data_IF_534522151107
#
_entry.id   IF_534522151107
#
_cell.length_a   1.000
_cell.length_b   1.000
_cell.length_c   1.000
_cell.angle_alpha   90.00
_cell.angle_beta   90.00
_cell.angle_gamma   90.00
#
_symmetry.space_group_name_H-M   'P 1'
#
loop_
_entity.id
_entity.type
_entity.pdbx_description
1 polymer ?
#
# COMPACT_ATOMS: atom_id res chain seq x y z
N UNK A 1 3.60 19.27 15.06
CA UNK A 1 3.00 17.65 15.75
C UNK A 1 3.97 17.73 17.20
N UNK A 2 3.52 17.35 18.18
CA UNK A 2 4.05 16.64 19.54
C UNK A 2 4.81 15.16 18.92
N UNK A 3 6.41 14.99 18.95
CA UNK A 3 6.63 13.83 19.01
C UNK A 3 6.33 12.77 19.70
N UNK A 4 6.22 11.50 19.21
CA UNK A 4 5.27 10.49 20.48
C UNK A 4 6.56 9.67 21.43
N UNK A 5 5.71 9.38 22.16
CA UNK A 5 6.77 8.78 23.18
C UNK A 5 6.97 7.30 22.23
N UNK A 6 7.41 6.15 22.44
CA UNK A 6 8.11 5.00 22.37
C UNK A 6 6.67 3.84 22.62
N UNK A 7 6.38 4.29 23.95
CA UNK A 7 5.13 3.49 23.78
C UNK A 7 3.55 4.10 22.86
N UNK A 8 3.72 5.34 23.05
CA UNK A 8 3.01 5.92 21.82
C UNK A 8 2.60 5.71 21.08
N UNK A 9 4.30 5.04 20.10
CA UNK A 9 4.25 4.63 18.96
C UNK A 9 3.27 3.12 18.26
N UNK A 10 4.45 2.82 19.86
CA UNK A 10 3.67 1.29 20.06
C UNK A 10 1.72 1.01 19.78
N UNK A 11 1.42 1.76 20.52
CA UNK A 11 -0.01 1.76 20.57
C UNK A 11 -0.67 2.03 19.77
N UNK A 12 -0.26 3.40 18.34
CA UNK A 12 -0.51 3.39 17.57
C UNK A 12 -0.40 2.39 16.16
N UNK A 13 1.02 1.86 16.59
CA UNK A 13 0.91 0.55 15.80
C UNK A 13 0.10 -0.81 15.84
N UNK A 14 -0.47 -0.84 16.98
CA UNK A 14 -1.34 -1.84 17.38
C UNK A 14 -2.58 -1.39 16.74
N UNK A 15 -3.47 0.00 17.19
CA UNK A 15 -4.51 0.25 16.39
C UNK A 15 -4.65 0.40 14.84
N UNK A 16 -3.38 0.58 14.29
CA UNK A 16 -3.24 0.39 12.95
C UNK A 16 -3.42 -1.14 12.12
N UNK A 17 -2.74 -1.91 12.79
CA UNK A 17 -2.36 -3.00 12.74
C UNK A 17 -3.72 -3.49 12.49
N UNK A 18 -4.48 -3.59 13.61
CA UNK A 18 -6.05 -4.10 14.34
C UNK A 18 -7.05 -3.55 13.38
N UNK A 19 -6.85 -2.11 13.39
CA UNK A 19 -7.87 -1.38 11.57
C UNK A 19 -7.42 -2.47 10.39
N UNK A 20 -6.33 -2.41 9.72
CA UNK A 20 -6.31 -3.06 8.72
C UNK A 20 -7.09 -4.44 8.94
N UNK A 21 -6.80 -5.42 9.49
CA UNK A 21 -7.62 -6.59 9.75
C UNK A 21 -9.19 -6.61 10.13
N UNK A 22 -9.50 -5.49 10.65
CA UNK A 22 -11.09 -5.47 10.75
C UNK A 22 -11.43 -4.69 9.39
N UNK A 23 -10.53 -3.99 9.00
CA UNK A 23 -11.14 -3.78 7.47
C UNK A 23 -11.33 -4.82 6.23
N UNK A 24 -10.16 -5.67 6.52
CA UNK A 24 -10.03 -6.63 5.93
C UNK A 24 -11.29 -7.97 5.79
N UNK A 25 -11.72 -8.11 7.33
CA UNK A 25 -12.22 -8.61 7.32
C UNK A 25 -14.28 -8.83 7.35
N UNK A 26 -14.34 -7.18 7.96
CA UNK A 26 -15.72 -6.92 7.81
C UNK A 26 -15.91 -5.65 6.53
N UNK A 27 -15.46 -5.22 6.14
CA UNK A 27 -15.20 -4.09 5.09
C UNK A 27 -15.03 -2.88 5.87
N UNK A 28 -15.02 -1.36 5.13
CA UNK A 28 -14.88 -0.31 5.79
C UNK A 28 -16.52 0.15 6.57
N UNK A 29 -17.34 -0.35 5.75
CA UNK A 29 -19.00 -0.12 6.29
C UNK A 29 -19.04 -0.63 7.77
N UNK A 30 -18.67 -1.88 8.06
CA UNK A 30 -19.23 -2.55 8.57
C UNK A 30 -17.97 -2.59 9.88
N UNK A 31 -17.35 -2.17 9.75
CA UNK A 31 -16.28 -2.05 10.69
C UNK A 31 -16.63 -0.84 11.31
N UNK A 32 -16.27 -0.92 13.11
CA UNK A 32 -16.27 0.36 13.82
C UNK A 32 -14.75 0.84 14.57
N UNK A 33 -15.08 1.92 15.11
CA UNK A 33 -13.61 2.22 16.15
C UNK A 33 -13.55 1.05 17.18
N UNK A 34 -15.21 0.81 17.85
CA UNK A 34 -14.97 0.00 18.92
C UNK A 34 -14.41 -1.26 18.21
N UNK A 35 -14.63 -1.97 17.53
CA UNK A 35 -13.96 -3.03 17.31
C UNK A 35 -12.50 -3.25 16.95
N UNK A 36 -12.35 -1.76 16.52
CA UNK A 36 -11.11 -1.83 16.37
C UNK A 36 -9.92 -1.44 17.79
N UNK A 37 -10.79 -0.75 18.64
CA UNK A 37 -10.07 -0.73 19.62
C UNK A 37 -10.53 -1.82 21.06
N UNK A 38 -11.13 -2.41 20.68
CA UNK A 38 -11.65 -3.40 21.53
C UNK A 38 -10.32 -5.25 20.52
N UNK A 39 -10.11 -4.85 19.27
CA UNK A 39 -8.96 -5.40 18.65
C UNK A 39 -7.46 -5.47 19.19
N UNK A 40 -7.38 -4.03 19.16
CA UNK A 40 -6.06 -3.96 19.71
C UNK A 40 -5.70 -3.74 21.20
N UNK A 41 -6.77 -3.93 21.56
CA UNK A 41 -6.77 -4.33 23.70
C UNK A 41 -6.53 -2.82 24.09
N UNK A 42 -7.42 -1.55 23.56
CA UNK A 42 -7.56 -0.16 23.85
C UNK A 42 -8.25 0.46 24.54
N UNK A 43 -8.91 1.30 25.05
CA UNK A 43 -10.27 1.92 25.10
C UNK A 43 -10.41 3.04 23.74
N UNK A 44 -11.91 3.41 23.57
CA UNK A 44 -11.69 4.22 22.41
C UNK A 44 -11.53 5.57 22.81
N UNK A 45 -11.67 6.26 24.08
CA UNK A 45 -10.47 7.57 24.50
C UNK A 45 -8.72 7.60 23.65
N UNK A 46 -8.62 6.51 23.76
CA UNK A 46 -6.97 6.07 23.06
C UNK A 46 -6.93 6.36 22.08
N UNK A 47 -8.07 5.56 21.13
CA UNK A 47 -8.08 5.99 19.55
C UNK A 47 -7.86 7.50 19.07
N UNK A 48 -8.55 8.33 19.82
CA UNK A 48 -8.77 9.61 19.22
C UNK A 48 -7.67 10.30 19.56
N UNK A 49 -6.74 9.99 20.70
CA UNK A 49 -5.46 10.14 20.82
C UNK A 49 -4.93 10.66 19.36
N UNK A 50 -4.35 9.45 18.74
CA UNK A 50 -3.89 9.17 17.11
C UNK A 50 -4.53 9.54 16.00
N UNK A 51 -5.85 9.14 15.91
CA UNK A 51 -6.97 9.06 14.59
C UNK A 51 -8.23 9.64 15.03
N UNK A 52 -8.30 11.05 13.74
CA UNK A 52 -9.14 11.56 14.60
C UNK A 52 -10.97 10.87 13.81
N UNK A 53 -10.69 9.93 13.00
CA UNK A 53 -11.99 9.40 12.49
C UNK A 53 -12.10 8.29 11.86
N UNK A 54 -12.78 6.83 12.14
CA UNK A 54 -12.61 5.88 11.52
C UNK A 54 -11.87 6.20 9.86
N UNK A 55 -12.37 7.14 9.25
CA UNK A 55 -11.62 7.68 7.63
C UNK A 55 -10.30 8.01 7.66
N UNK A 56 -10.28 8.41 8.93
CA UNK A 56 -8.69 9.01 9.06
C UNK A 56 -7.94 7.71 9.32
N UNK A 57 -7.78 6.88 10.25
CA UNK A 57 -7.42 5.35 10.40
C UNK A 57 -7.40 4.95 9.13
N UNK A 58 -8.59 4.52 8.37
CA UNK A 58 -8.51 3.59 6.72
C UNK A 58 -7.81 4.35 6.04
N UNK A 59 -7.59 5.55 5.52
CA UNK A 59 -6.25 6.64 4.64
C UNK A 59 -5.16 5.90 5.78
N UNK A 60 -4.66 5.76 6.67
CA UNK A 60 -3.32 5.37 7.07
C UNK A 60 -3.22 4.01 6.75
N UNK A 61 -4.02 2.78 7.13
CA UNK A 61 -3.95 1.73 6.27
C UNK A 61 -3.63 1.45 5.10
N UNK A 62 -4.25 2.04 3.87
CA UNK A 62 -4.14 2.62 3.19
C UNK A 62 -2.51 2.78 2.22
N UNK A 63 -2.08 3.51 2.42
CA UNK A 63 -0.82 4.75 2.76
C UNK A 63 0.81 3.35 3.64
N UNK A 64 -0.29 2.66 4.23
CA UNK A 64 0.87 1.67 5.08
C UNK A 64 1.04 0.47 4.47
N UNK A 65 0.17 -0.01 3.60
CA UNK A 65 -0.24 -1.14 2.69
C UNK A 65 0.83 -0.84 1.52
N UNK A 66 0.25 0.72 1.43
CA UNK A 66 1.72 1.14 -0.04
C UNK A 66 2.97 1.43 0.32
N UNK A 67 3.09 1.60 1.48
CA UNK A 67 4.72 1.59 1.68
C UNK A 67 5.42 0.50 1.55
N UNK A 68 4.50 -0.16 2.14
CA UNK A 68 4.59 -1.97 2.31
C UNK A 68 5.45 -2.64 1.23
N UNK A 69 4.53 -2.57 0.25
CA UNK A 69 4.35 -3.04 -0.58
C UNK A 69 5.59 -2.80 -1.27
N UNK A 70 5.39 -1.19 -1.70
CA UNK A 70 6.71 -0.48 -2.40
C UNK A 70 7.89 -0.93 -1.86
N UNK A 71 8.31 -0.96 -0.50
CA UNK A 71 9.50 -1.49 0.14
C UNK A 71 10.01 -2.78 -0.43
N UNK A 72 9.15 -3.52 -0.58
CA UNK A 72 9.13 -5.11 -0.99
C UNK A 72 9.61 -5.53 -2.57
N UNK A 73 8.81 -4.67 -3.07
CA UNK A 73 9.17 -4.48 -4.05
C UNK A 73 10.83 -3.95 -4.76
N UNK A 74 10.74 -3.01 -4.25
CA UNK A 74 12.21 -1.98 -4.45
C UNK A 74 13.41 -3.00 -3.91
N UNK A 75 13.28 -3.43 -2.55
CA UNK A 75 14.37 -4.30 -2.35
C UNK A 75 14.50 -5.56 -2.95
N UNK A 76 13.27 -6.19 -3.88
CA UNK A 76 13.96 -7.18 -4.90
C UNK A 76 14.55 -6.83 -6.22
N UNK A 77 13.99 -5.57 -6.48
CA UNK A 77 14.65 -4.83 -8.09
C UNK A 77 15.68 -4.65 -8.06
N UNK A 78 16.75 -4.02 -6.59
CA UNK A 78 17.66 -3.68 -6.50
C UNK A 78 18.96 -4.93 -6.61
N UNK A 79 18.18 -6.03 -6.15
CA UNK A 79 18.98 -7.17 -6.86
C UNK A 79 19.68 -7.84 -8.07
N UNK A 80 18.29 -6.95 -9.17
CA UNK A 80 18.78 -7.10 -10.59
C UNK A 80 19.92 -6.45 -11.29
N UNK A 81 20.32 -6.99 -11.90
CA UNK A 81 21.65 -6.07 -13.12
C UNK A 81 21.04 -5.60 -14.02
N UNK A 82 20.05 -5.99 -14.88
CA UNK A 82 18.94 -5.20 -15.66
C UNK A 82 17.71 -4.77 -15.73
N UNK A 83 17.03 -4.04 -16.62
CA UNK A 83 15.66 -3.52 -16.14
C UNK A 83 14.83 -4.89 -16.73
N UNK A 84 14.91 -5.86 -17.28
CA UNK A 84 14.23 -7.07 -17.12
C UNK A 84 13.92 -8.08 -16.04
N UNK A 85 15.20 -7.65 -15.40
CA UNK A 85 15.68 -8.67 -14.32
C UNK A 85 15.26 -8.42 -12.81
N UNK A 86 15.34 -6.66 -13.33
CA UNK A 86 14.50 -5.90 -12.07
C UNK A 86 13.13 -5.55 -11.94
N UNK A 87 12.33 -5.56 -13.21
CA UNK A 87 10.89 -6.17 -13.30
C UNK A 87 10.56 -7.59 -12.84
N UNK A 88 11.13 -8.26 -13.30
CA UNK A 88 10.80 -9.41 -12.89
C UNK A 88 10.70 -9.79 -11.30
N UNK A 89 11.74 -9.58 -10.18
CA UNK A 89 11.97 -9.25 -9.26
C UNK A 89 10.69 -8.50 -8.58
N UNK A 90 10.83 -7.45 -9.05
CA UNK A 90 9.88 -6.57 -8.49
C UNK A 90 8.56 -7.23 -8.18
N UNK A 91 8.29 -7.67 -9.58
CA UNK A 91 7.04 -8.09 -9.70
C UNK A 91 6.82 -9.73 -9.12
N UNK A 92 7.19 -10.21 -9.14
CA UNK A 92 7.37 -11.73 -8.21
C UNK A 92 7.32 -11.54 -6.23
N UNK A 93 8.06 -10.11 -6.15
CA UNK A 93 7.83 -9.59 -5.02
C UNK A 93 6.51 -9.01 -4.59
N UNK A 94 5.81 -8.50 -5.29
CA UNK A 94 4.43 -7.95 -5.54
C UNK A 94 3.50 -8.84 -5.49
N UNK A 95 3.47 -9.83 -5.78
CA UNK A 95 2.59 -11.13 -6.39
C UNK A 95 3.61 -11.91 -4.48
N UNK A 96 4.35 -11.81 -4.03
CA UNK A 96 4.35 -12.65 -2.78
C UNK A 96 4.09 -12.09 -1.70
N UNK A 97 3.61 -10.33 -1.45
CA UNK A 97 3.71 -9.40 -0.69
C UNK A 97 1.87 -9.60 -0.65
N UNK A 98 1.08 -9.92 -1.98
CA UNK A 98 -0.43 -9.99 -2.14
C UNK A 98 -0.38 -11.28 -1.74
N UNK A 99 0.09 -12.30 -1.98
CA UNK A 99 -0.42 -13.49 -1.40
C UNK A 99 -0.19 -13.88 0.23
N UNK A 100 0.72 -12.87 0.95
CA UNK A 100 0.80 -13.09 2.25
C UNK A 100 -0.18 -12.26 2.87
N UNK A 101 -0.92 -11.17 1.99
CA UNK A 101 -1.43 -10.00 2.32
C UNK A 101 -2.68 -9.95 1.66
N UNK A 102 -4.03 -10.78 1.70
CA UNK A 102 -4.83 -11.12 0.87
C UNK A 102 -5.73 -9.78 1.15
N UNK A 103 -5.42 -9.24 2.14
CA UNK A 103 -6.39 -7.68 2.38
C UNK A 103 -5.84 -6.55 1.67
N UNK A 104 -5.03 -6.61 0.84
CA UNK A 104 -4.51 -5.50 0.48
C UNK A 104 -5.78 -5.01 -0.86
N UNK A 105 -6.26 -6.02 -1.87
CA UNK A 105 -6.83 -6.19 -2.46
C UNK A 105 -8.32 -5.37 -2.00
N UNK A 106 -8.76 -5.77 -1.40
CA UNK A 106 -10.07 -5.84 -0.50
C UNK A 106 -9.94 -4.32 0.06
N UNK A 107 -8.64 -4.07 0.74
CA UNK A 107 -9.00 -2.47 1.35
C UNK A 107 -8.63 -1.47 0.31
N UNK A 108 -7.90 -2.05 -0.70
CA UNK A 108 -7.33 -0.75 -2.28
C UNK A 108 -9.04 -0.61 -2.35
N UNK A 109 -9.66 -1.42 -2.89
CA UNK A 109 -10.74 -1.55 -3.76
C UNK A 109 -12.12 -0.88 -2.88
N UNK A 110 -11.67 -0.91 -1.50
CA UNK A 110 -12.90 -0.11 -0.51
C UNK A 110 -12.08 1.71 -0.92
N UNK A 111 -11.16 1.83 -0.90
CA UNK A 111 -11.07 3.22 -1.37
C UNK A 111 -11.14 3.86 -2.46
N UNK A 112 -11.46 3.64 -3.66
CA UNK A 112 -12.54 3.97 -4.66
C UNK A 112 -14.11 4.93 -4.01
N UNK A 113 -14.42 4.28 -2.82
CA UNK A 113 -15.79 4.60 -2.50
C UNK A 113 -15.76 5.60 -1.18
N UNK A 114 -14.18 4.69 -0.40
CA UNK A 114 -14.45 5.41 0.90
C UNK A 114 -13.53 6.77 0.97
N UNK A 115 -12.39 6.48 0.26
CA UNK A 115 -11.76 7.61 0.29
C UNK A 115 -10.50 8.10 -1.35
N UNK A 116 -11.40 8.48 -2.18
CA UNK A 116 -10.84 8.98 -3.57
C UNK A 116 -9.18 9.26 -3.89
N UNK A 117 -9.64 10.47 -3.12
CA UNK A 117 -8.34 11.20 -2.80
C UNK A 117 -6.93 10.64 -2.62
N UNK A 118 -7.42 9.63 -1.53
CA UNK A 118 -6.27 8.29 -1.02
C UNK A 118 -5.37 7.66 -1.90
N UNK A 119 -6.64 6.69 -2.74
CA UNK A 119 -6.52 5.86 -3.98
C UNK A 119 -5.70 6.96 -4.72
N UNK A 120 -6.56 7.67 -4.87
CA UNK A 120 -4.97 8.89 -6.26
C UNK A 120 -3.63 8.56 -6.04
N UNK A 121 -3.78 9.47 -4.06
CA UNK A 121 -2.20 9.19 -3.78
C UNK A 121 -1.41 7.75 -4.14
N UNK A 122 -2.28 6.71 -3.55
CA UNK A 122 -1.63 5.34 -3.36
C UNK A 122 -0.69 5.10 -4.84
N UNK A 123 -2.03 5.00 -6.19
CA UNK A 123 -1.46 5.03 -7.03
C UNK A 123 -0.42 5.88 -7.64
N UNK A 124 -0.51 7.31 -7.42
CA UNK A 124 0.61 8.21 -7.57
C UNK A 124 2.28 7.61 -7.16
N UNK A 125 2.16 6.99 -5.88
CA UNK A 125 3.18 6.67 -5.18
C UNK A 125 3.70 5.33 -5.95
N UNK A 126 2.66 4.65 -6.51
CA UNK A 126 3.10 3.43 -7.30
C UNK A 126 4.26 3.77 -8.48
N UNK A 127 3.26 4.51 -9.07
CA UNK A 127 3.94 4.78 -10.72
C UNK A 127 5.28 5.49 -10.59
N UNK A 128 5.38 6.57 -9.81
CA UNK A 128 6.55 7.53 -9.69
C UNK A 128 7.94 6.65 -9.98
N UNK A 129 7.91 5.83 -8.75
CA UNK A 129 9.15 4.59 -8.97
C UNK A 129 9.81 3.86 -10.45
N UNK A 130 8.12 3.96 -11.16
CA UNK A 130 8.56 3.36 -12.35
C UNK A 130 8.77 4.09 -13.44
N UNK A 131 7.96 5.37 -13.44
CA UNK A 131 8.29 6.25 -14.30
C UNK A 131 9.55 6.56 -14.40
N UNK A 132 10.48 6.90 -13.23
CA UNK A 132 11.91 7.35 -12.78
C UNK A 132 12.89 6.05 -13.65
N UNK A 133 12.62 4.66 -13.30
CA UNK A 133 13.35 3.36 -13.82
C UNK A 133 13.11 3.15 -15.35
N UNK A 134 11.70 3.46 -15.73
CA UNK A 134 11.81 3.49 -17.16
C UNK A 134 12.31 4.49 -18.02
N UNK A 135 12.09 5.66 -17.92
CA UNK A 135 12.94 6.50 -18.49
C UNK A 135 14.60 6.29 -18.21
N UNK A 136 15.15 6.31 -17.04
CA UNK A 136 16.13 5.96 -17.50
C UNK A 136 17.10 4.47 -17.95
N UNK A 137 16.03 3.77 -18.21
CA UNK A 137 16.45 2.29 -19.18
C UNK A 137 16.14 2.63 -20.77
N UNK A 138 14.99 3.79 -20.76
CA UNK A 138 14.60 4.32 -22.12
C UNK A 138 16.40 4.97 -22.78
N UNK A 139 16.65 5.85 -22.07
CA UNK A 139 18.07 6.56 -21.79
C UNK A 139 19.18 5.67 -22.28
N UNK A 140 19.11 4.32 -21.45
CA UNK A 140 19.98 3.62 -21.39
C UNK A 140 20.19 2.67 -22.43
N UNK A 141 18.93 2.55 -23.62
CA UNK A 141 18.80 1.54 -24.36
C UNK A 141 18.54 -0.01 -23.90
N UNK A 142 18.03 0.35 -22.46
CA UNK A 142 17.58 -1.06 -21.95
C UNK A 142 16.21 -1.62 -22.55
N UNK A 143 15.60 -0.47 -22.92
CA UNK A 143 13.71 -0.98 -23.20
C UNK A 143 13.30 0.75 -24.33
N UNK A 144 12.55 0.52 -25.29
CA UNK A 144 12.67 0.99 -26.37
C UNK A 144 11.77 1.86 -25.85
N UNK A 145 12.17 2.93 -26.84
CA UNK A 145 11.90 4.64 -26.21
C UNK A 145 9.88 4.47 -26.34
N UNK A 146 9.53 5.34 -25.51
CA UNK A 146 8.21 5.58 -25.55
C UNK A 146 7.57 6.29 -24.51
N UNK A 147 6.39 6.57 -24.15
CA UNK A 147 5.88 7.14 -23.01
C UNK A 147 6.14 6.26 -21.28
N UNK A 148 6.77 7.04 -20.48
CA UNK A 148 7.20 5.91 -19.62
C UNK A 148 5.51 6.22 -18.37
N UNK A 149 5.11 6.80 -18.86
CA UNK A 149 4.37 7.08 -17.62
C UNK A 149 2.88 6.04 -18.33
N UNK A 150 2.83 5.84 -19.59
CA UNK A 150 1.69 4.92 -20.48
C UNK A 150 2.47 3.58 -19.51
N UNK A 151 3.60 3.25 -19.88
CA UNK A 151 4.01 2.00 -19.49
C UNK A 151 3.84 1.84 -18.12
N UNK A 152 4.33 3.06 -17.19
CA UNK A 152 3.84 2.59 -15.68
C UNK A 152 2.80 2.12 -15.68
N UNK A 153 1.70 2.82 -15.76
CA UNK A 153 0.19 2.57 -15.70
C UNK A 153 -0.23 0.96 -16.36
N UNK A 154 0.64 0.62 -17.22
CA UNK A 154 0.29 -0.52 -18.14
C UNK A 154 0.99 -1.82 -17.35
N UNK A 155 1.69 -1.52 -16.82
CA UNK A 155 2.43 -2.50 -16.26
C UNK A 155 2.13 -2.85 -14.43
N UNK A 156 1.12 -2.11 -13.74
CA UNK A 156 0.51 -1.69 -12.85
C UNK A 156 -1.12 -2.23 -13.02
N UNK A 157 -1.50 -2.57 -13.49
CA UNK A 157 -2.72 -2.64 -14.40
C UNK A 157 -2.56 -4.34 -14.56
N UNK A 158 -1.31 -4.50 -15.49
CA UNK A 158 -1.14 -6.02 -15.56
C UNK A 158 -0.88 -6.69 -14.04
N UNK A 159 -0.75 -5.77 -13.12
CA UNK A 159 -0.16 -6.54 -11.73
C UNK A 159 -1.42 -6.78 -11.13
N UNK A 160 -2.32 -5.51 -10.97
CA UNK A 160 -3.67 -5.62 -9.77
C UNK A 160 -4.60 -6.26 -10.45
N UNK A 161 -4.55 -6.59 -11.81
CA UNK A 161 -5.47 -7.36 -12.44
C UNK A 161 -5.21 -9.39 -12.73
N UNK A 162 -3.12 -9.68 -12.61
CA UNK A 162 -3.23 -10.64 -12.24
C UNK A 162 -2.98 -10.85 -10.64
N UNK A 163 -2.74 -10.33 -9.75
CA UNK A 163 -2.39 -10.43 -8.82
C UNK A 163 -4.25 -10.56 -7.85
N UNK A 164 -5.05 -10.24 -8.54
CA UNK A 164 -6.64 -10.26 -8.01
C UNK A 164 -7.12 -11.45 -8.27
N UNK A 165 -6.44 -12.09 -9.33
CA UNK A 165 -7.02 -13.72 -10.03
C UNK A 165 -6.57 -14.40 -9.15
N UNK A 166 -5.23 -14.77 -8.49
CA UNK A 166 -4.41 -16.11 -7.85
C UNK A 166 -3.84 -15.13 -6.88
#
# INVERSE_FOLDING_TARGET
MKQLTARGERTRQKLLESAERIFAELGYHDASIVKITEAAGVGQGTFYLYFASKKAVFDEVVLDLNSRVRHAMTEAAEQGATRAERELLGFGAFFRFTAAHPALYRIIRQAEFVSPETLVVHYERLTEGYVTGLRQAMEAGEVAEGDPEVLAWSLMGIGELVGMRW
#
